data_IF_150977785446
#
_entry.id   IF_150977785446
#
_cell.length_a   1.000
_cell.length_b   1.000
_cell.length_c   1.000
_cell.angle_alpha   90.00
_cell.angle_beta   90.00
_cell.angle_gamma   90.00
#
_symmetry.space_group_name_H-M   'P 1'
#
loop_
_entity.id
_entity.type
_entity.pdbx_description
1 polymer ?
#
# COMPACT_ATOMS: atom_id res chain seq x y z
N UNK A 1 -21.01 41.79 9.14
CA UNK A 1 -20.64 40.69 8.37
C UNK A 1 -21.91 39.83 8.87
N UNK A 2 -22.49 39.23 8.93
CA UNK A 2 -23.47 37.86 9.08
C UNK A 2 -22.35 36.88 8.93
N UNK A 3 -22.03 35.98 9.68
CA UNK A 3 -21.37 35.07 10.30
C UNK A 3 -21.97 33.10 9.09
N UNK A 4 -22.85 33.90 7.92
CA UNK A 4 -23.61 32.96 8.05
C UNK A 4 -23.55 32.52 6.40
N UNK A 5 -23.04 33.57 5.46
CA UNK A 5 -22.93 32.77 3.77
C UNK A 5 -21.47 31.88 4.19
N UNK A 6 -21.93 30.55 3.75
CA UNK A 6 -20.68 29.53 3.33
C UNK A 6 -20.65 29.89 2.52
N UNK A 7 -18.80 30.39 2.35
CA UNK A 7 -18.35 30.40 0.88
C UNK A 7 -17.60 29.45 0.48
N UNK A 8 -17.96 28.62 -0.85
CA UNK A 8 -17.39 27.60 -1.32
C UNK A 8 -15.56 27.70 -1.60
N UNK A 9 -15.08 28.84 -1.16
CA UNK A 9 -13.78 29.39 -2.02
C UNK A 9 -13.41 29.49 -0.31
N UNK A 10 -13.68 29.46 0.67
CA UNK A 10 -12.58 29.82 1.50
C UNK A 10 -12.12 28.57 2.52
N UNK A 11 -10.92 28.14 1.96
CA UNK A 11 -10.01 27.04 2.44
C UNK A 11 -10.10 27.27 4.17
N UNK A 12 -10.75 27.94 4.78
CA UNK A 12 -10.79 27.21 6.39
C UNK A 12 -12.12 27.09 6.57
N UNK A 13 -12.52 26.87 6.01
CA UNK A 13 -14.28 26.86 6.07
C UNK A 13 -14.45 25.16 6.20
N UNK A 14 -14.69 24.38 7.28
CA UNK A 14 -14.70 22.73 7.61
C UNK A 14 -15.70 21.93 6.75
N UNK A 15 -14.99 21.75 5.11
CA UNK A 15 -15.70 20.85 4.31
C UNK A 15 -15.71 19.44 4.91
N UNK A 16 -16.69 18.52 5.09
CA UNK A 16 -16.75 17.43 5.63
C UNK A 16 -16.37 16.56 4.17
N UNK A 17 -15.39 15.69 3.42
CA UNK A 17 -15.20 14.60 2.50
C UNK A 17 -15.61 13.50 3.07
N UNK A 18 -16.94 12.81 2.52
CA UNK A 18 -16.62 10.72 2.65
C UNK A 18 -15.38 10.76 1.71
N UNK A 19 -14.07 10.01 2.09
CA UNK A 19 -13.90 9.00 1.41
C UNK A 19 -14.20 7.43 1.72
N UNK A 20 -14.30 6.99 0.07
CA UNK A 20 -15.58 6.10 0.21
C UNK A 20 -14.14 4.71 0.31
N UNK A 21 -14.37 3.54 1.44
CA UNK A 21 -13.56 2.23 1.56
C UNK A 21 -12.95 1.90 0.37
N UNK A 22 -11.55 1.24 0.68
CA UNK A 22 -10.73 0.78 -0.89
C UNK A 22 -11.32 -0.46 -0.80
N UNK A 23 -11.68 -0.92 -2.01
CA UNK A 23 -12.14 -1.79 -2.59
C UNK A 23 -11.01 -2.83 -2.39
N UNK A 24 -11.60 -4.41 -2.94
CA UNK A 24 -10.56 -5.77 -2.72
C UNK A 24 -9.52 -5.41 -3.77
N UNK A 25 -9.65 -4.94 -5.27
CA UNK A 25 -9.00 -4.61 -6.46
C UNK A 25 -7.94 -3.57 -5.84
N UNK A 26 -8.43 -2.27 -5.06
CA UNK A 26 -7.68 -1.34 -4.45
C UNK A 26 -6.62 -1.57 -3.86
N UNK A 27 -7.11 -2.35 -2.53
CA UNK A 27 -6.31 -3.15 -1.53
C UNK A 27 -4.59 -3.78 -2.29
N UNK A 28 -5.35 -4.82 -3.30
CA UNK A 28 -4.60 -5.42 -3.68
C UNK A 28 -3.94 -4.39 -4.73
N UNK A 29 -3.74 -3.60 -5.44
CA UNK A 29 -2.82 -2.92 -6.30
C UNK A 29 -1.95 -2.10 -5.20
N UNK A 30 -2.21 -1.73 -4.10
CA UNK A 30 -1.62 -0.71 -3.15
C UNK A 30 -0.50 -1.86 -3.08
N UNK A 31 -1.19 -3.03 -2.42
CA UNK A 31 0.03 -3.85 -1.62
C UNK A 31 1.13 -4.37 -2.87
N UNK A 32 0.31 -4.50 -4.04
CA UNK A 32 1.16 -5.24 -4.80
C UNK A 32 2.57 -4.11 -4.81
N UNK A 33 1.82 -2.56 -5.27
CA UNK A 33 2.85 -1.69 -5.48
C UNK A 33 4.13 -1.16 -4.18
N UNK A 34 3.78 -2.03 -3.13
CA UNK A 34 4.71 -1.92 -2.22
C UNK A 34 5.50 -2.87 -2.27
N UNK A 35 5.12 -4.24 -3.02
CA UNK A 35 5.98 -5.61 -2.70
C UNK A 35 6.65 -4.93 -3.87
N UNK A 36 6.60 -4.54 -4.83
CA UNK A 36 7.29 -4.33 -5.99
C UNK A 36 8.45 -3.05 -5.77
N UNK A 37 8.18 -2.08 -4.90
CA UNK A 37 9.47 -0.79 -5.10
C UNK A 37 10.32 -1.79 -3.97
N UNK A 38 10.49 -2.74 -3.00
CA UNK A 38 11.31 -3.16 -2.06
C UNK A 38 12.26 -4.75 -2.42
N UNK A 39 11.15 -5.13 -3.77
CA UNK A 39 11.96 -6.29 -4.68
C UNK A 39 12.81 -5.53 -5.96
N UNK A 40 12.59 -4.56 -6.39
CA UNK A 40 13.40 -3.26 -6.99
C UNK A 40 14.50 -3.08 -6.38
N UNK A 41 14.60 -2.94 -4.91
CA UNK A 41 15.89 -2.47 -4.31
C UNK A 41 16.75 -3.50 -3.72
N UNK A 42 16.28 -4.39 -3.53
CA UNK A 42 17.25 -5.61 -2.70
C UNK A 42 15.86 -6.76 -2.41
N UNK A 43 14.64 -6.65 -1.93
CA UNK A 43 14.96 -7.47 -0.86
C UNK A 43 13.84 -8.64 -1.44
N UNK A 44 14.23 -9.73 -0.78
CA UNK A 44 13.97 -10.79 -0.38
C UNK A 44 12.38 -10.82 0.07
N UNK A 45 11.90 -12.47 -0.08
CA UNK A 45 10.56 -12.66 0.78
C UNK A 45 10.67 -12.32 2.11
N UNK A 46 11.71 -12.93 3.04
CA UNK A 46 11.24 -12.89 3.74
C UNK A 46 11.29 -11.14 4.83
N UNK A 47 12.54 -10.87 3.91
CA UNK A 47 12.42 -8.75 4.33
C UNK A 47 11.35 -8.46 3.85
N UNK A 48 10.71 -8.52 3.09
CA UNK A 48 9.43 -8.27 2.92
C UNK A 48 8.07 -8.57 3.74
N UNK A 49 7.90 -9.85 3.90
CA UNK A 49 7.44 -10.45 4.91
C UNK A 49 7.55 -9.94 6.17
N UNK A 50 8.83 -10.01 6.77
CA UNK A 50 8.50 -9.04 7.95
C UNK A 50 8.60 -7.26 8.38
N UNK A 51 8.66 -6.53 6.88
CA UNK A 51 8.37 -5.39 6.52
C UNK A 51 7.02 -5.33 6.77
N UNK A 52 5.96 -6.22 6.38
CA UNK A 52 4.47 -6.01 5.87
C UNK A 52 3.85 -6.34 7.80
N UNK A 53 4.59 -7.34 8.42
CA UNK A 53 4.32 -6.82 9.66
C UNK A 53 4.75 -6.28 10.77
N UNK A 54 5.80 -5.17 10.36
CA UNK A 54 5.51 -4.01 11.06
C UNK A 54 5.05 -2.92 11.07
N UNK A 55 4.25 -2.45 12.46
CA UNK A 55 3.50 -1.41 12.27
C UNK A 55 4.20 -0.19 11.75
N UNK A 56 5.46 -0.08 11.94
CA UNK A 56 6.19 0.81 11.44
C UNK A 56 5.94 1.63 10.00
N UNK A 57 5.66 0.21 9.04
CA UNK A 57 5.11 0.46 7.63
C UNK A 57 3.59 0.43 7.73
N UNK A 58 2.67 1.36 8.23
CA UNK A 58 1.54 1.54 8.19
C UNK A 58 0.71 1.12 6.99
N UNK A 59 0.52 1.35 6.05
CA UNK A 59 0.23 1.00 4.16
C UNK A 59 0.64 -0.37 4.31
N UNK A 60 1.78 -1.30 3.95
CA UNK A 60 2.29 -2.64 4.50
C UNK A 60 1.43 -3.40 5.20
N UNK A 61 2.08 -2.85 6.74
CA UNK A 61 1.16 -3.69 8.03
C UNK A 61 -0.35 -3.34 8.02
N UNK A 62 -1.19 -2.64 7.16
CA UNK A 62 -3.01 -2.69 6.91
C UNK A 62 -3.21 -3.62 6.00
N UNK A 63 -2.14 -3.54 5.11
CA UNK A 63 -2.98 -5.23 4.20
C UNK A 63 -2.74 -6.18 5.22
N UNK A 64 -1.33 -6.55 5.91
CA UNK A 64 -1.52 -8.12 6.22
C UNK A 64 -2.36 -8.28 6.96
N UNK A 65 -2.64 -6.49 8.23
CA UNK A 65 -3.63 -6.80 9.51
C UNK A 65 -5.35 -7.55 8.47
N UNK A 66 -5.43 -6.78 7.34
CA UNK A 66 -7.09 -7.50 7.01
C UNK A 66 -6.77 -8.30 6.16
N UNK A 67 -5.68 -8.76 5.79
CA UNK A 67 -5.55 -10.32 4.81
C UNK A 67 -5.20 -11.44 5.24
N UNK A 68 -4.16 -11.03 6.38
CA UNK A 68 -2.94 -11.95 6.89
C UNK A 68 -2.24 -12.71 5.31
N UNK A 69 -1.10 -13.62 6.25
CA UNK A 69 0.48 -13.70 6.00
C UNK A 69 0.24 -14.74 4.71
N UNK A 70 -0.88 -15.59 3.71
CA UNK A 70 -0.91 -16.04 2.78
C UNK A 70 -1.09 -14.86 1.67
N UNK A 71 -2.22 -14.53 2.11
CA UNK A 71 -2.59 -13.06 0.96
C UNK A 71 -1.73 -12.42 0.34
N UNK A 72 -0.16 -11.98 1.74
CA UNK A 72 0.82 -11.30 1.78
C UNK A 72 1.86 -11.44 0.64
N UNK A 73 2.03 -13.08 0.81
CA UNK A 73 3.51 -13.81 0.55
C UNK A 73 2.00 -14.04 -0.85
N UNK A 74 1.70 -14.31 -1.06
CA UNK A 74 1.44 -14.37 -2.42
C UNK A 74 1.10 -13.27 -3.51
N UNK A 75 1.31 -12.10 -3.12
CA UNK A 75 1.53 -10.90 -4.00
C UNK A 75 3.42 -10.64 -3.69
N UNK A 76 3.63 -10.88 -2.84
CA UNK A 76 5.25 -10.68 -2.49
C UNK A 76 5.67 -11.77 -3.66
N UNK A 77 5.19 -12.87 -4.18
CA UNK A 77 5.90 -14.04 -4.73
C UNK A 77 5.24 -13.26 -6.19
N UNK A 78 4.33 -12.64 -6.38
CA UNK A 78 4.05 -12.51 -7.90
C UNK A 78 4.71 -10.88 -8.45
N UNK A 79 5.45 -9.83 -6.94
CA UNK A 79 5.76 -9.06 -7.49
C UNK A 79 7.64 -9.31 -7.62
N UNK A 80 8.15 -10.47 -6.95
CA UNK A 80 9.25 -11.33 -7.16
C UNK A 80 9.35 -11.78 -8.82
N UNK A 81 8.41 -12.69 -8.83
CA UNK A 81 7.86 -13.11 -10.55
C UNK A 81 8.58 -12.39 -11.31
N UNK A 82 7.64 -10.99 -11.04
CA UNK A 82 7.53 -9.94 -12.11
C UNK A 82 8.83 -9.07 -12.43
N UNK A 83 9.90 -9.19 -11.30
CA UNK A 83 11.13 -7.99 -10.81
C UNK A 83 12.41 -8.72 -11.17
N UNK A 84 12.08 -9.84 -10.73
CA UNK A 84 13.26 -11.04 -10.28
C UNK A 84 13.41 -12.02 -11.37
N UNK A 85 12.47 -12.74 -12.17
CA UNK A 85 12.21 -13.84 -12.72
C UNK A 85 13.68 -14.71 -12.84
N UNK A 86 13.42 -15.61 -12.58
CA UNK A 86 14.78 -16.60 -12.14
C UNK A 86 15.52 -16.32 -13.38
N UNK A 87 16.84 -16.06 -13.57
CA UNK A 87 17.78 -15.93 -14.94
C UNK A 87 18.59 -14.42 -15.21
N UNK A 88 18.07 -13.79 -14.23
CA UNK A 88 18.79 -12.76 -13.98
C UNK A 88 19.99 -12.65 -13.22
N UNK A 89 21.02 -12.72 -13.97
CA UNK A 89 22.45 -12.49 -13.55
C UNK A 89 22.50 -11.60 -12.85
N UNK A 90 23.03 -11.28 -11.32
CA UNK A 90 23.37 -10.29 -10.41
C UNK A 90 24.86 -10.18 -10.91
N UNK A 91 25.40 -9.41 -11.48
CA UNK A 91 26.87 -9.05 -11.80
C UNK A 91 26.88 -7.80 -11.00
#
# INVERSE_FOLDING_TARGET
>A
MPKEEIDPEDPMEMVGIELPGQSEAQLRDMTLSFAEEFVREGYDEEKLMSMFQNPFYQGPYLAWKQKGDDYVRAIIQEAIRMWRPQGGCHA
#
